data_IF_963313963791
#
_entry.id   IF_963313963791
#
_cell.length_a   1.000
_cell.length_b   1.000
_cell.length_c   1.000
_cell.angle_alpha   90.00
_cell.angle_beta   90.00
_cell.angle_gamma   90.00
#
_symmetry.space_group_name_H-M   'P 1'
#
loop_
_entity.id
_entity.type
_entity.pdbx_description
1 polymer ?
#
# COMPACT_ATOMS: atom_id res chain seq x y z
N UNK A 1 -8.82 20.01 7.31
CA UNK A 1 -7.82 19.92 6.34
C UNK A 1 -7.80 19.58 5.21
N UNK A 2 -7.73 20.01 3.95
CA UNK A 2 -7.39 19.96 2.80
C UNK A 2 -5.83 19.15 2.78
N UNK A 3 -5.79 18.05 2.37
CA UNK A 3 -4.51 17.19 2.20
C UNK A 3 -4.74 17.52 0.73
N UNK A 4 -3.83 18.42 0.63
CA UNK A 4 -2.74 18.48 -0.75
C UNK A 4 -2.59 16.93 -0.98
N UNK A 5 -2.54 16.51 -2.24
CA UNK A 5 -2.14 15.10 -1.92
C UNK A 5 -0.89 15.62 -2.78
N UNK A 6 0.55 15.50 -2.76
CA UNK A 6 1.53 15.63 -2.72
C UNK A 6 2.55 14.68 -3.66
N UNK A 7 2.85 14.37 -4.84
CA UNK A 7 3.89 13.39 -5.44
C UNK A 7 5.23 13.69 -5.60
N UNK A 8 6.11 14.75 -4.63
CA UNK A 8 7.27 14.80 -4.80
C UNK A 8 8.18 13.51 -4.68
N UNK A 9 9.27 14.17 -4.84
CA UNK A 9 10.35 12.64 -4.86
C UNK A 9 10.54 12.92 -3.45
N UNK A 10 10.69 13.21 -2.50
CA UNK A 10 10.88 13.04 -0.90
C UNK A 10 9.17 12.34 -0.35
N UNK A 11 8.12 12.56 -0.80
CA UNK A 11 7.28 11.91 -0.37
C UNK A 11 7.02 10.42 -1.11
N UNK A 12 7.22 10.07 -1.72
CA UNK A 12 7.78 8.57 -2.58
C UNK A 12 8.80 7.89 -1.35
N UNK A 13 9.67 8.64 -0.89
CA UNK A 13 10.65 8.33 -0.26
C UNK A 13 9.94 7.64 1.37
N UNK A 14 8.98 9.15 1.57
CA UNK A 14 8.16 8.74 2.99
C UNK A 14 7.11 7.32 2.66
N UNK A 15 6.73 7.77 1.30
CA UNK A 15 5.63 6.15 1.02
C UNK A 15 6.61 5.11 1.47
N UNK A 16 7.66 4.97 0.97
CA UNK A 16 8.23 3.64 1.59
C UNK A 16 8.00 3.39 2.74
N UNK A 17 8.77 4.18 3.38
CA UNK A 17 9.14 4.25 4.91
C UNK A 17 7.55 3.69 5.81
N UNK A 18 6.76 4.68 5.27
CA UNK A 18 5.21 4.37 5.67
C UNK A 18 5.17 3.05 5.21
N UNK A 19 5.10 2.74 4.54
CA UNK A 19 4.54 0.95 3.82
C UNK A 19 5.18 0.14 4.70
N UNK A 20 6.63 0.16 4.58
CA UNK A 20 7.41 -0.17 6.05
C UNK A 20 6.50 -0.52 6.94
N UNK A 21 6.14 0.55 8.05
CA UNK A 21 5.73 0.61 9.32
C UNK A 21 4.20 0.26 9.09
N UNK A 22 3.56 0.04 8.20
CA UNK A 22 2.32 -0.63 7.51
C UNK A 22 2.35 -1.66 7.56
N UNK A 23 3.33 -2.18 7.07
CA UNK A 23 4.01 -3.72 6.80
C UNK A 23 3.11 -4.24 5.41
N UNK A 24 3.10 -3.35 4.87
CA UNK A 24 2.70 -3.49 3.04
C UNK A 24 4.25 -3.65 2.36
N UNK A 25 5.14 -4.86 2.73
CA UNK A 25 6.42 -4.81 2.63
C UNK A 25 6.24 -5.34 0.67
N UNK A 26 5.25 -5.82 0.22
CA UNK A 26 5.27 -5.93 -1.54
C UNK A 26 5.77 -4.50 -2.08
N UNK A 27 4.27 -3.62 -1.21
CA UNK A 27 4.44 -2.05 -1.96
C UNK A 27 5.71 -1.49 -1.77
N UNK A 28 6.16 -1.38 -0.39
CA UNK A 28 7.50 -0.80 0.05
C UNK A 28 8.32 -1.46 -0.90
N UNK A 29 9.09 -2.45 -1.40
CA UNK A 29 9.99 -2.94 -2.13
C UNK A 29 9.64 -2.55 -3.73
N UNK A 30 8.33 -2.76 -3.88
CA UNK A 30 8.21 -2.22 -5.75
C UNK A 30 8.93 -0.75 -5.68
N UNK A 31 8.40 0.40 -5.04
CA UNK A 31 8.33 1.62 -4.46
C UNK A 31 9.96 1.62 -4.44
N UNK A 32 10.52 0.80 -3.98
CA UNK A 32 11.83 1.19 -3.47
C UNK A 32 12.84 1.13 -4.91
N UNK A 33 12.67 -0.23 -5.47
CA UNK A 33 13.28 0.01 -7.10
C UNK A 33 12.76 0.70 -7.90
N UNK A 34 12.00 1.69 -7.49
CA UNK A 34 11.79 2.44 -8.92
C UNK A 34 12.93 4.02 -8.47
N UNK A 35 13.18 3.70 -7.18
CA UNK A 35 14.47 4.89 -6.87
C UNK A 35 15.92 5.02 -7.99
N UNK A 36 16.02 4.30 -8.26
CA UNK A 36 17.28 3.97 -8.83
C UNK A 36 16.81 4.58 -10.37
N UNK A 37 15.91 4.45 -11.15
CA UNK A 37 15.13 4.35 -12.06
C UNK A 37 14.71 6.06 -11.93
N UNK A 38 14.45 6.66 -11.21
CA UNK A 38 13.97 8.01 -11.07
C UNK A 38 15.36 8.86 -10.88
N UNK A 39 16.47 8.50 -10.52
CA UNK A 39 17.97 9.01 -9.32
C UNK A 39 19.03 8.73 -11.02
N UNK A 40 18.81 7.92 -11.45
CA UNK A 40 20.04 7.70 -12.64
C UNK A 40 19.18 8.39 -13.66
N UNK A 41 17.96 8.75 -13.89
CA UNK A 41 17.46 9.69 -15.29
C UNK A 41 17.89 11.16 -15.02
N UNK A 42 17.89 11.46 -13.51
CA UNK A 42 18.08 13.10 -13.04
C UNK A 42 20.00 12.95 -12.97
N UNK A 43 20.47 12.08 -12.55
CA UNK A 43 22.27 11.74 -12.60
C UNK A 43 22.34 11.98 -14.10
N UNK A 44 22.27 10.76 -15.05
CA UNK A 44 22.87 10.88 -16.12
C UNK A 44 21.65 11.02 -17.24
N UNK A 45 21.47 12.26 -17.68
CA UNK A 45 20.20 12.74 -18.57
C UNK A 45 21.03 12.35 -20.27
N UNK A 46 22.21 12.34 -20.21
CA UNK A 46 22.69 12.10 -21.59
C UNK A 46 22.89 10.54 -22.33
N UNK A 47 22.72 9.73 -20.74
CA UNK A 47 23.03 8.30 -21.09
C UNK A 47 21.57 7.43 -22.16
N UNK A 48 21.45 7.80 -23.68
CA UNK A 48 20.37 7.32 -24.06
C UNK A 48 20.51 6.34 -25.40
N UNK A 49 19.45 5.35 -25.50
CA UNK A 49 19.40 4.10 -26.75
C UNK A 49 19.96 4.50 -27.64
N UNK A 50 20.78 3.86 -28.13
CA UNK A 50 21.45 4.15 -29.42
C UNK A 50 20.77 2.81 -30.35
N UNK A 51 20.43 2.60 -32.24
CA UNK A 51 20.41 2.29 -32.86
C UNK A 51 22.19 1.54 -33.28
N UNK A 52 21.99 0.10 -33.85
CA UNK A 52 23.43 -0.35 -34.34
C UNK A 52 23.95 0.05 -34.72
N UNK A 53 23.97 1.07 -35.43
CA UNK A 53 24.21 1.79 -36.37
C UNK A 53 24.86 3.00 -35.57
N UNK A 54 25.19 3.01 -34.54
CA UNK A 54 24.82 4.71 -33.59
C UNK A 54 23.97 5.65 -33.73
N UNK A 55 22.97 5.82 -34.16
CA UNK A 55 22.22 6.61 -34.17
C UNK A 55 21.47 6.35 -32.72
N UNK A 56 21.15 8.22 -32.44
CA UNK A 56 20.22 8.16 -31.32
C UNK A 56 18.88 7.14 -31.62
N UNK A 57 18.13 6.77 -30.61
CA UNK A 57 16.87 6.16 -30.80
C UNK A 57 16.36 7.41 -30.31
N UNK A 58 14.92 7.84 -31.13
CA UNK A 58 14.25 8.69 -30.79
C UNK A 58 12.59 8.50 -30.37
N UNK A 59 12.14 8.92 -28.98
CA UNK A 59 10.37 8.54 -29.02
C UNK A 59 9.38 8.93 -30.30
N UNK A 60 8.28 8.86 -30.04
CA UNK A 60 7.17 9.06 -30.83
C UNK A 60 7.31 11.13 -31.15
N UNK A 61 7.76 11.72 -29.89
CA UNK A 61 7.83 13.14 -29.61
C UNK A 61 9.06 13.81 -30.26
N UNK A 62 9.84 12.64 -30.96
CA UNK A 62 11.49 12.99 -31.57
C UNK A 62 12.29 13.66 -30.07
N UNK A 63 11.90 13.06 -29.07
CA UNK A 63 13.27 13.14 -27.96
C UNK A 63 13.69 11.91 -28.20
N UNK A 64 15.32 12.40 -27.42
CA UNK A 64 16.57 11.15 -27.12
C UNK A 64 15.59 9.76 -26.34
N UNK A 65 15.18 8.56 -26.69
CA UNK A 65 14.92 7.80 -25.64
C UNK A 65 16.09 7.47 -24.23
N UNK A 66 15.55 7.42 -23.47
CA UNK A 66 16.48 6.86 -22.19
C UNK A 66 16.68 5.93 -22.33
N UNK A 67 18.47 5.26 -22.01
CA UNK A 67 18.66 3.75 -21.70
C UNK A 67 18.33 4.00 -20.15
N UNK A 68 17.33 3.55 -19.73
CA UNK A 68 16.74 3.14 -18.08
C UNK A 68 17.76 2.08 -17.54
N UNK A 69 18.00 1.10 -17.81
CA UNK A 69 18.88 -0.13 -17.61
C UNK A 69 20.23 0.47 -17.14
N UNK A 70 20.69 1.46 -18.32
CA UNK A 70 22.27 1.54 -17.93
C UNK A 70 22.23 2.71 -16.76
N UNK A 71 21.10 3.88 -16.88
CA UNK A 71 21.33 4.97 -16.03
C UNK A 71 20.73 4.16 -14.71
N UNK A 72 20.10 3.34 -14.22
CA UNK A 72 19.86 2.61 -13.27
C UNK A 72 21.07 2.02 -12.36
N UNK A 73 21.83 1.05 -13.32
CA UNK A 73 22.67 0.57 -13.10
C UNK A 73 23.83 1.54 -12.38
N UNK A 74 24.13 2.38 -13.41
CA UNK A 74 25.41 3.28 -13.11
C UNK A 74 25.02 4.26 -11.67
N UNK A 75 23.68 4.86 -11.40
CA UNK A 75 23.43 5.45 -10.66
C UNK A 75 23.30 4.70 -9.17
N UNK A 76 23.07 3.07 -9.30
CA UNK A 76 23.49 2.11 -8.12
C UNK A 76 24.54 2.46 -7.51
N UNK A 77 25.59 1.75 -8.46
CA UNK A 77 26.95 1.09 -8.46
C UNK A 77 27.68 2.91 -7.89
N UNK A 78 26.77 4.30 -8.43
CA UNK A 78 27.90 5.42 -7.76
C UNK A 78 27.07 5.99 -6.76
N UNK A 79 26.44 5.80 -6.31
CA UNK A 79 25.79 6.46 -4.82
C UNK A 79 24.68 5.67 -4.02
N UNK A 80 24.53 4.45 -4.46
CA UNK A 80 23.65 3.16 -3.76
C UNK A 80 24.53 2.36 -3.24
N UNK A 81 25.57 1.73 -3.90
CA UNK A 81 26.45 0.70 -3.71
C UNK A 81 27.11 0.83 -2.48
N UNK A 82 27.58 1.96 -1.49
CA UNK A 82 28.35 1.73 -0.05
C UNK A 82 27.36 1.71 0.71
N UNK A 83 25.81 1.53 0.54
CA UNK A 83 24.96 1.26 1.37
C UNK A 83 24.69 -0.06 1.44
N UNK A 84 25.15 -0.54 0.13
CA UNK A 84 24.56 -2.81 0.01
C UNK A 84 25.87 -3.32 0.79
N UNK A 85 26.88 -2.80 1.59
CA UNK A 85 27.92 -3.59 2.08
C UNK A 85 27.68 -4.52 3.25
N UNK A 86 28.33 -5.48 3.25
CA UNK A 86 27.96 -6.12 4.76
C UNK A 86 28.72 -5.62 5.70
N UNK A 87 30.23 -5.38 5.72
CA UNK A 87 30.52 -4.63 6.42
C UNK A 87 31.56 -3.35 5.71
N UNK A 88 32.05 -2.53 6.31
CA UNK A 88 32.63 -1.26 6.19
C UNK A 88 34.01 -1.50 5.36
N UNK A 89 34.61 -2.77 5.50
CA UNK A 89 36.02 -3.28 5.10
C UNK A 89 35.36 -3.90 4.34
N UNK A 90 34.56 -4.26 3.34
CA UNK A 90 34.06 -4.32 2.46
C UNK A 90 33.98 -4.04 0.91
N UNK A 91 35.11 -4.28 -0.02
CA UNK A 91 35.66 -3.88 -1.06
C UNK A 91 34.21 -3.57 -2.28
N UNK A 92 33.51 -4.53 -2.36
CA UNK A 92 32.19 -4.55 -2.97
C UNK A 92 31.15 -4.55 -2.07
N UNK A 93 29.53 -3.83 -2.91
CA UNK A 93 28.55 -4.13 -2.23
C UNK A 93 27.99 -5.92 -2.30
N UNK A 94 27.37 -6.66 -1.96
CA UNK A 94 26.67 -7.49 -1.59
C UNK A 94 25.59 -7.70 -2.79
N UNK A 95 25.24 -6.55 -3.18
CA UNK A 95 24.59 -6.53 -4.76
C UNK A 95 24.82 -5.27 -5.44
N UNK A 96 25.37 -5.78 -6.75
CA UNK A 96 25.40 -4.20 -7.35
C UNK A 96 24.33 -3.87 -8.43
N UNK A 97 24.66 -2.62 -9.79
CA UNK A 97 23.43 -2.21 -9.54
C UNK A 97 23.02 -3.18 -11.19
N UNK A 98 24.08 -3.57 -11.53
CA UNK A 98 23.32 -4.93 -12.43
C UNK A 98 22.51 -5.76 -11.89
N UNK A 99 22.52 -6.54 -10.77
CA UNK A 99 21.42 -7.33 -9.83
C UNK A 99 20.41 -6.95 -9.50
N UNK A 100 20.60 -5.59 -8.91
CA UNK A 100 19.75 -4.57 -8.18
C UNK A 100 18.58 -4.31 -9.31
N UNK A 101 19.36 -4.44 -11.14
CA UNK A 101 17.99 -4.10 -12.29
C UNK A 101 17.70 -5.38 -12.30
N UNK A 102 17.88 -6.59 -12.88
CA UNK A 102 17.30 -7.76 -12.64
C UNK A 102 16.31 -8.12 -11.57
N UNK A 103 16.89 -7.57 -10.66
CA UNK A 103 15.51 -7.87 -9.27
C UNK A 103 14.46 -6.95 -9.96
N UNK A 104 14.97 -5.78 -9.93
CA UNK A 104 13.47 -4.96 -10.34
C UNK A 104 13.01 -5.32 -11.13
N UNK A 105 13.29 -5.94 -12.59
CA UNK A 105 12.66 -6.48 -13.88
C UNK A 105 12.09 -7.56 -13.43
N UNK A 106 12.03 -8.54 -12.83
CA UNK A 106 11.56 -9.98 -12.38
C UNK A 106 10.53 -9.36 -11.40
N UNK A 107 11.00 -8.71 -10.43
CA UNK A 107 9.76 -8.08 -9.37
C UNK A 107 8.63 -7.46 -10.04
N UNK A 108 8.67 -6.65 -10.82
CA UNK A 108 7.67 -5.49 -11.11
C UNK A 108 7.21 -6.34 -12.83
N UNK A 109 7.79 -6.82 -13.37
CA UNK A 109 7.32 -7.48 -14.79
C UNK A 109 6.83 -8.69 -14.79
N UNK A 110 7.30 -9.55 -13.85
CA UNK A 110 7.61 -10.90 -14.31
C UNK A 110 6.74 -11.87 -12.74
N UNK A 111 6.98 -11.15 -12.20
CA UNK A 111 6.39 -11.61 -10.66
C UNK A 111 7.17 -13.12 -10.59
N UNK A 112 8.11 -13.71 -11.24
CA UNK A 112 9.16 -14.42 -11.23
C UNK A 112 10.51 -14.90 -10.03
N UNK A 113 9.97 -15.45 -9.27
CA UNK A 113 11.50 -15.81 -8.39
C UNK A 113 12.32 -16.22 -8.80
N UNK A 114 12.11 -16.24 -10.09
CA UNK A 114 13.91 -17.21 -10.54
C UNK A 114 13.60 -16.81 -12.05
N UNK A 115 15.10 -16.57 -12.86
CA UNK A 115 16.28 -15.95 -13.71
C UNK A 115 16.19 -17.66 -13.82
N UNK A 116 15.77 -17.15 -15.30
CA UNK A 116 16.68 -18.53 -16.21
C UNK A 116 17.49 -17.73 -17.26
N UNK A 117 18.68 -17.22 -16.49
CA UNK A 117 19.59 -16.21 -17.10
C UNK A 117 20.92 -17.16 -16.92
N UNK A 118 22.10 -17.40 -18.10
CA UNK A 118 23.16 -17.99 -17.42
C UNK A 118 24.33 -18.04 -16.60
N UNK A 119 23.66 -17.14 -15.56
CA UNK A 119 24.32 -16.66 -14.29
C UNK A 119 23.73 -17.28 -13.37
N UNK A 120 22.52 -18.44 -13.62
CA UNK A 120 21.96 -18.52 -12.20
C UNK A 120 22.11 -17.96 -11.16
N UNK A 121 21.37 -17.04 -11.25
CA UNK A 121 21.16 -16.03 -9.90
C UNK A 121 19.65 -15.93 -9.52
N UNK A 122 19.75 -16.81 -8.23
CA UNK A 122 18.16 -16.77 -7.27
C UNK A 122 18.04 -15.82 -6.20
N UNK A 123 17.12 -14.93 -6.07
CA UNK A 123 16.67 -14.04 -5.17
C UNK A 123 15.92 -14.65 -3.90
N UNK A 124 16.28 -14.73 -2.57
CA UNK A 124 15.02 -15.01 -2.36
C UNK A 124 14.87 -13.88 -1.24
N UNK A 125 13.56 -13.64 -1.44
CA UNK A 125 12.97 -12.50 -0.65
C UNK A 125 12.57 -12.81 1.18
N UNK A 126 12.72 -12.33 1.92
CA UNK A 126 12.20 -12.59 3.42
C UNK A 126 12.28 -11.50 4.10
N UNK A 127 12.20 -11.61 5.32
CA UNK A 127 11.80 -10.73 6.85
C UNK A 127 12.53 -11.18 7.85
N UNK A 128 13.70 -10.34 8.05
CA UNK A 128 14.42 -10.64 9.48
C UNK A 128 15.19 -11.46 9.40
N UNK A 129 15.61 -11.67 7.46
CA UNK A 129 16.43 -12.88 7.38
C UNK A 129 17.98 -12.26 7.21
N UNK A 130 18.38 -11.27 7.96
CA UNK A 130 19.70 -10.87 7.32
C UNK A 130 20.09 -10.22 5.51
N UNK A 131 20.94 -10.27 5.20
CA UNK A 131 21.84 -9.74 4.10
C UNK A 131 22.80 -10.85 3.68
N UNK A 132 22.51 -11.37 2.84
CA UNK A 132 23.70 -12.34 2.41
C UNK A 132 23.64 -12.89 0.92
N UNK A 133 25.04 -13.40 0.69
CA UNK A 133 25.17 -13.73 -0.82
C UNK A 133 26.17 -15.34 -0.52
N UNK A 134 25.40 -16.02 -0.38
CA UNK A 134 25.42 -17.66 -0.95
C UNK A 134 25.97 -18.12 -2.11
N UNK A 135 27.69 -18.92 -2.33
CA UNK A 135 27.50 -19.43 -3.63
C UNK A 135 26.90 -20.92 -3.72
N UNK A 136 26.03 -21.19 -4.01
CA UNK A 136 26.16 -22.91 -4.09
C UNK A 136 27.35 -23.89 -4.51
N UNK A 137 27.84 -24.28 -3.88
CA UNK A 137 28.96 -24.81 -4.33
C UNK A 137 28.50 -26.37 -4.40
N UNK A 138 27.68 -26.45 -5.02
CA UNK A 138 27.22 -28.02 -5.99
C UNK A 138 28.43 -28.63 -6.41
N UNK A 139 28.51 -29.84 -5.93
CA UNK A 139 28.97 -30.81 -5.98
C UNK A 139 28.74 -31.12 -7.37
N UNK A 140 27.69 -31.31 -8.08
CA UNK A 140 27.42 -31.76 -9.24
C UNK A 140 27.80 -30.42 -10.10
N UNK A 141 28.62 -30.46 -11.63
CA UNK A 141 28.48 -29.67 -12.55
C UNK A 141 27.65 -29.03 -13.27
N UNK A 142 26.78 -29.18 -12.81
CA UNK A 142 25.94 -28.10 -13.81
C UNK A 142 25.20 -27.11 -13.36
N UNK A 143 25.30 -26.77 -11.74
CA UNK A 143 24.16 -25.59 -11.24
C UNK A 143 25.26 -24.75 -9.99
N UNK A 144 26.22 -23.90 -11.12
CA UNK A 144 26.87 -22.92 -10.23
C UNK A 144 25.54 -22.13 -10.18
N UNK A 145 24.79 -21.75 -9.35
CA UNK A 145 24.03 -20.47 -8.97
C UNK A 145 24.72 -19.80 -7.73
N UNK A 146 24.13 -18.60 -7.81
CA UNK A 146 24.44 -17.32 -6.95
C UNK A 146 22.95 -17.10 -5.88
N UNK A 147 22.82 -17.54 -4.98
CA UNK A 147 21.99 -17.45 -4.23
C UNK A 147 22.28 -15.88 -3.05
N UNK A 148 21.20 -14.76 -3.60
CA UNK A 148 21.27 -13.47 -2.93
C UNK A 148 20.28 -13.72 -1.88
N UNK A 149 20.29 -13.55 -0.59
CA UNK A 149 19.09 -13.48 0.07
C UNK A 149 19.27 -11.71 0.88
N UNK A 150 18.00 -11.28 0.61
CA UNK A 150 17.53 -9.81 0.46
C UNK A 150 16.47 -10.05 2.19
N UNK A 151 16.92 -9.03 3.13
CA UNK A 151 16.12 -8.29 4.41
C UNK A 151 15.00 -7.45 3.14
N UNK A 152 14.03 -7.48 2.93
CA UNK A 152 13.01 -6.45 2.29
C UNK A 152 13.24 -5.20 3.34
N UNK A 153 12.89 -5.03 4.14
CA UNK A 153 12.80 -4.24 5.29
C UNK A 153 14.17 -3.26 4.96
N UNK A 154 15.49 -3.86 5.49
CA UNK A 154 16.60 -3.19 5.58
C UNK A 154 17.30 -2.68 4.15
N UNK A 155 16.59 -3.68 2.78
CA UNK A 155 16.94 -3.15 1.60
C UNK A 155 16.05 -1.70 1.13
N UNK A 156 14.80 -1.89 1.33
CA UNK A 156 14.33 -0.53 1.41
C UNK A 156 14.45 0.55 2.08
N UNK A 157 14.88 0.29 3.42
CA UNK A 157 15.56 1.70 3.85
C UNK A 157 17.19 2.09 3.55
N UNK A 158 17.89 1.06 3.23
CA UNK A 158 19.09 1.39 2.62
C UNK A 158 18.77 1.89 1.76
N UNK A 159 17.77 1.75 0.68
CA UNK A 159 17.53 2.56 -0.76
C UNK A 159 17.03 3.41 -0.48
N UNK A 160 16.13 4.13 0.54
CA UNK A 160 15.94 5.36 0.84
C UNK A 160 16.73 6.79 1.15
N UNK A 161 17.63 5.85 2.13
CA UNK A 161 18.70 6.66 2.43
C UNK A 161 19.87 6.91 1.57
N UNK A 162 19.87 6.17 0.51
CA UNK A 162 20.99 5.93 -0.85
C UNK A 162 20.62 7.46 -1.49
N UNK A 163 19.31 7.51 -2.03
CA UNK A 163 18.26 8.54 -2.56
C UNK A 163 18.13 9.72 -1.93
N UNK A 164 18.05 9.57 -0.76
CA UNK A 164 17.95 10.71 0.52
C UNK A 164 18.98 11.61 0.07
N UNK A 165 19.89 10.91 0.45
CA UNK A 165 21.19 11.17 0.51
C UNK A 165 21.77 11.95 -1.16
N UNK A 166 21.26 11.02 -2.16
CA UNK A 166 21.65 11.68 -3.34
C UNK A 166 20.97 12.71 -3.71
N UNK A 167 19.78 13.13 -3.16
CA UNK A 167 19.01 14.41 -3.15
C UNK A 167 19.30 15.80 -2.76
N UNK A 168 20.02 15.13 -1.24
CA UNK A 168 20.36 16.27 -0.25
C UNK A 168 21.80 17.14 -1.71
N UNK A 169 22.14 16.24 -1.46
CA UNK A 169 23.32 16.64 -2.41
C UNK A 169 23.11 17.58 -4.03
N UNK A 170 22.00 16.99 -4.44
CA UNK A 170 22.13 17.21 -5.91
C UNK A 170 20.63 18.43 -6.08
N UNK A 171 20.21 18.25 -5.10
CA UNK A 171 18.37 19.68 -5.46
C UNK A 171 18.62 20.02 -5.79
N UNK A 172 19.88 21.31 -5.74
CA UNK A 172 19.82 22.51 -5.82
C UNK A 172 21.03 22.70 -7.78
N UNK A 173 21.30 21.86 -8.11
CA UNK A 173 22.17 21.29 -8.93
C UNK A 173 20.93 20.79 -10.44
N UNK A 174 20.28 20.07 -10.23
CA UNK A 174 19.37 18.63 -10.53
C UNK A 174 17.74 18.87 -10.69
N UNK A 175 17.18 19.13 -11.82
CA UNK A 175 16.19 18.95 -11.98
C UNK A 175 15.01 18.39 -11.62
N UNK A 176 14.46 18.19 -10.24
CA UNK A 176 14.05 17.30 -10.01
C UNK A 176 12.23 17.51 -9.92
N UNK A 177 11.87 18.46 -11.26
CA UNK A 177 10.49 19.17 -11.55
C UNK A 177 9.66 17.76 -12.10
N UNK A 178 10.52 17.00 -12.89
CA UNK A 178 9.33 15.91 -13.21
C UNK A 178 8.85 14.69 -12.42
N UNK A 179 9.42 15.25 -10.84
CA UNK A 179 8.98 14.17 -10.02
C UNK A 179 8.00 14.91 -8.83
N UNK A 180 8.23 16.42 -8.96
CA UNK A 180 7.40 16.98 -8.16
C UNK A 180 6.11 17.47 -8.65
N UNK A 181 6.32 17.25 -10.00
CA UNK A 181 4.94 18.18 -10.35
C UNK A 181 3.81 16.72 -10.64
N UNK A 182 2.19 17.12 -10.12
CA UNK A 182 1.61 15.47 -10.28
C UNK A 182 1.64 15.19 -11.97
N UNK A 183 1.99 13.94 -12.12
CA UNK A 183 1.29 13.30 -13.52
C UNK A 183 0.02 13.49 -13.89
N UNK A 184 -1.09 13.14 -12.88
CA UNK A 184 -2.17 13.29 -13.11
C UNK A 184 -2.73 14.28 -12.46
N UNK A 185 -3.40 15.11 -14.00
CA UNK A 185 -4.69 15.61 -13.24
C UNK A 185 -5.44 14.98 -12.59
N UNK A 186 -5.28 14.76 -11.61
CA UNK A 186 -6.58 14.29 -10.50
C UNK A 186 -7.92 15.70 -10.54
N UNK A 187 -8.24 15.32 -11.19
CA UNK A 187 -9.78 15.90 -11.62
C UNK A 187 -10.33 15.61 -10.38
N UNK A 188 -10.55 16.61 -9.05
CA UNK A 188 -10.85 16.46 -8.02
C UNK A 188 -12.44 16.44 -8.72
N UNK A 189 -13.23 15.44 -9.06
CA UNK A 189 -14.78 15.30 -8.75
C UNK A 189 -14.88 15.96 -7.66
N UNK A 190 -15.53 16.53 -7.19
CA UNK A 190 -15.80 17.09 -6.09
C UNK A 190 -17.51 16.47 -6.41
N UNK A 191 -17.37 15.14 -6.02
CA UNK A 191 -18.27 15.05 -5.08
C UNK A 191 -18.79 15.62 -4.15
N UNK A 192 -19.84 16.35 -4.20
CA UNK A 192 -20.27 17.29 -3.34
C UNK A 192 -20.14 16.18 -2.03
N UNK A 193 -19.78 17.16 -1.09
CA UNK A 193 -19.51 15.45 -0.06
C UNK A 193 -21.29 15.62 0.42
N UNK A 194 -21.86 14.21 -0.40
CA UNK A 194 -22.99 14.29 0.71
C UNK A 194 -23.03 13.67 2.22
N UNK A 195 -23.75 14.49 2.49
CA UNK A 195 -23.11 15.03 4.35
C UNK A 195 -22.87 12.89 4.60
N UNK A 196 -21.15 13.50 5.53
CA UNK A 196 -21.12 12.27 5.42
C UNK A 196 -21.91 10.85 6.60
N UNK A 197 -22.29 10.17 5.87
CA UNK A 197 -23.05 8.75 5.75
C UNK A 197 -23.15 8.50 7.35
N UNK A 198 -24.05 8.55 8.10
CA UNK A 198 -24.22 8.84 9.76
C UNK A 198 -24.49 7.29 9.97
N UNK A 199 -23.17 6.36 10.49
CA UNK A 199 -23.52 4.90 10.93
C UNK A 199 -24.00 4.78 12.34
N UNK A 200 -25.01 4.20 13.21
CA UNK A 200 -25.64 4.11 14.31
C UNK A 200 -25.04 2.68 14.30
N UNK A 201 -24.21 2.37 15.44
CA UNK A 201 -23.77 0.99 16.10
C UNK A 201 -23.91 0.78 17.44
N UNK A 202 -24.85 -0.10 17.31
CA UNK A 202 -25.51 -0.30 18.60
C UNK A 202 -25.51 -1.76 19.46
N UNK A 203 -24.71 -1.53 20.20
CA UNK A 203 -23.64 -3.02 21.04
C UNK A 203 -23.68 -2.73 22.61
N UNK A 204 -24.28 -3.84 23.49
CA UNK A 204 -24.30 -3.95 24.87
C UNK A 204 -23.04 -4.09 25.49
N UNK A 205 -22.16 -4.85 24.69
CA UNK A 205 -20.28 -5.01 25.01
C UNK A 205 -19.85 -3.29 24.54
N UNK A 206 -19.07 -2.79 25.10
CA UNK A 206 -18.46 -2.20 25.10
C UNK A 206 -16.91 -2.27 24.15
N UNK A 207 -16.46 -3.39 24.41
CA UNK A 207 -15.37 -3.68 24.16
C UNK A 207 -15.20 -4.75 22.53
N UNK A 208 -16.34 -4.89 22.23
CA UNK A 208 -17.35 -5.93 21.03
C UNK A 208 -17.02 -4.63 20.23
N UNK A 209 -17.86 -3.64 20.65
CA UNK A 209 -18.69 -2.23 20.18
C UNK A 209 -17.39 -1.61 19.72
N UNK A 210 -16.14 -1.25 20.17
CA UNK A 210 -14.56 -0.63 19.93
C UNK A 210 -14.22 -1.60 18.56
N UNK A 211 -14.11 -2.46 18.90
CA UNK A 211 -14.05 -3.18 17.72
C UNK A 211 -14.28 -3.29 16.26
N UNK A 212 -15.61 -3.37 16.40
CA UNK A 212 -16.31 -2.87 15.30
C UNK A 212 -16.19 -1.51 14.92
N UNK A 213 -16.27 -0.63 15.80
CA UNK A 213 -15.78 1.14 15.66
C UNK A 213 -14.39 0.85 14.36
N UNK A 214 -13.60 0.18 15.02
CA UNK A 214 -11.90 0.37 14.47
C UNK A 214 -12.22 -0.15 12.93
N UNK A 215 -12.85 -1.64 12.57
CA UNK A 215 -13.01 -2.30 11.43
C UNK A 215 -14.20 -1.43 10.58
N UNK A 216 -14.65 -0.87 10.91
CA UNK A 216 -15.22 0.24 10.29
C UNK A 216 -15.21 1.55 9.79
N UNK A 217 -14.04 1.91 10.54
CA UNK A 217 -12.99 3.70 10.27
C UNK A 217 -13.03 3.78 9.02
N UNK A 218 -12.54 3.02 8.08
CA UNK A 218 -11.90 3.06 6.85
C UNK A 218 -13.60 3.12 5.84
N UNK A 219 -14.23 2.67 6.25
CA UNK A 219 -15.61 3.00 5.22
C UNK A 219 -16.40 4.30 5.79
N UNK A 220 -16.68 4.70 6.64
CA UNK A 220 -17.30 6.03 7.27
C UNK A 220 -16.29 6.74 8.48
N UNK A 221 -15.98 8.22 8.32
CA UNK A 221 -15.81 8.78 9.52
C UNK A 221 -16.89 9.42 10.65
N UNK A 222 -17.97 8.74 10.19
CA UNK A 222 -19.32 9.14 11.22
C UNK A 222 -20.10 8.26 11.71
N UNK A 223 -19.26 7.22 12.72
CA UNK A 223 -19.56 6.06 13.08
C UNK A 223 -20.36 6.61 14.83
N UNK A 224 -21.25 6.43 15.17
CA UNK A 224 -21.77 6.66 16.15
C UNK A 224 -21.88 6.24 17.09
N UNK A 225 -20.90 5.51 18.24
CA UNK A 225 -21.43 4.17 19.44
C UNK A 225 -22.22 4.79 20.49
N UNK A 226 -23.11 3.44 20.59
CA UNK A 226 -24.50 3.68 21.34
C UNK A 226 -24.15 2.27 22.35
N UNK A 227 -24.34 1.88 23.65
CA UNK A 227 -24.21 1.29 24.45
C UNK A 227 -25.63 0.13 25.27
N UNK A 228 -27.24 1.81 24.49
CA UNK A 228 -27.81 1.06 25.07
C UNK A 228 -29.10 2.29 24.06
N UNK A 229 -30.22 1.46 23.65
CA UNK A 229 -30.68 2.03 22.75
C UNK A 229 -31.52 3.22 23.24
N UNK A 230 -31.73 3.63 24.28
CA UNK A 230 -32.15 5.35 25.13
C UNK A 230 -31.07 6.49 24.59
N UNK A 231 -29.35 5.86 24.67
CA UNK A 231 -28.19 6.73 24.35
C UNK A 231 -28.66 7.41 23.19
N UNK A 232 -28.97 6.84 22.17
CA UNK A 232 -29.49 7.10 20.90
C UNK A 232 -30.33 8.31 20.55
N UNK A 233 -31.54 8.25 21.36
CA UNK A 233 -32.08 9.69 21.12
C UNK A 233 -31.50 11.17 21.66
N UNK A 234 -30.88 10.93 22.86
CA UNK A 234 -29.73 12.09 23.36
C UNK A 234 -28.38 12.26 22.33
N UNK A 235 -28.08 11.46 22.01
CA UNK A 235 -26.60 11.76 21.16
C UNK A 235 -27.38 11.93 19.60
N UNK A 236 -28.19 11.20 18.85
CA UNK A 236 -28.48 11.91 17.55
C UNK A 236 -28.75 12.71 17.51
N UNK A 237 -29.79 12.92 18.66
CA UNK A 237 -30.52 14.32 18.63
C UNK A 237 -31.64 14.53 17.02
N UNK A 238 -31.35 15.26 16.67
CA UNK A 238 -32.15 15.57 15.23
C UNK A 238 -31.82 14.88 14.21
N UNK A 239 -30.43 14.29 14.04
CA UNK A 239 -30.21 13.75 12.59
C UNK A 239 -30.60 12.04 12.93
N UNK A 240 -30.92 11.68 11.83
CA UNK A 240 -31.09 10.63 11.03
C UNK A 240 -29.65 9.90 10.66
N UNK A 241 -29.94 8.48 11.10
CA UNK A 241 -28.55 7.50 10.76
C UNK A 241 -29.10 7.01 9.37
N UNK A 242 -27.75 7.23 8.15
CA UNK A 242 -28.18 5.91 7.01
C UNK A 242 -27.77 4.57 7.14
N UNK A 243 -27.32 3.98 8.07
CA UNK A 243 -27.43 2.61 8.54
C UNK A 243 -27.26 2.54 9.95
N UNK A 244 -28.47 1.73 10.16
CA UNK A 244 -28.29 0.97 11.44
C UNK A 244 -27.06 -0.70 11.88
N UNK A 245 -26.60 -0.70 12.97
CA UNK A 245 -25.87 -1.99 12.61
C UNK A 245 -26.23 -1.83 14.66
N UNK A 246 -26.41 -3.47 14.80
CA UNK A 246 -27.26 -3.83 15.82
C UNK A 246 -26.53 -5.47 16.03
N UNK A 247 -26.24 -5.27 17.26
CA UNK A 247 -25.94 -6.78 17.49
C UNK A 247 -27.55 -7.18 18.54
N UNK A 248 -27.52 -8.96 18.49
CA UNK A 248 -28.30 -9.35 18.97
C UNK A 248 -28.89 -9.42 20.56
N UNK A 249 -28.03 -9.04 21.14
CA UNK A 249 -28.47 -8.52 22.84
C UNK A 249 -28.93 -7.02 23.02
N UNK A 250 -28.95 -6.69 21.68
CA UNK A 250 -29.40 -4.84 21.87
C UNK A 250 -31.37 -4.95 21.09
N UNK A 251 -31.60 -6.50 20.95
CA UNK A 251 -32.92 -6.71 20.21
C UNK A 251 -34.08 -7.18 21.25
N UNK A 252 -33.15 -7.27 22.64
CA UNK A 252 -34.25 -7.94 23.37
C UNK A 252 -34.70 -6.40 24.68
N UNK A 253 -33.94 -5.31 24.45
CA UNK A 253 -33.70 -4.10 24.86
C UNK A 253 -35.27 -3.16 24.50
N UNK A 254 -35.80 -2.74 25.95
CA UNK A 254 -37.00 -1.90 25.27
C UNK A 254 -36.64 -0.66 24.64
N UNK A 255 -37.41 0.38 23.99
CA UNK A 255 -37.20 1.38 22.60
C UNK A 255 -36.26 1.27 21.98
N UNK A 256 -36.30 0.56 21.64
CA UNK A 256 -35.75 -0.10 19.87
C UNK A 256 -35.51 1.33 18.88
N UNK A 257 -34.59 2.09 18.58
CA UNK A 257 -35.45 3.33 17.79
C UNK A 257 -34.91 2.57 16.30
N UNK A 258 -34.42 1.29 15.76
CA UNK A 258 -33.94 0.96 14.49
C UNK A 258 -35.51 0.24 14.10
N UNK A 259 -35.97 -0.14 15.36
CA UNK A 259 -37.62 -1.01 14.68
C UNK A 259 -38.50 0.61 14.68
N UNK A 260 -38.72 1.11 14.77
CA UNK A 260 -39.46 2.41 14.39
C UNK A 260 -39.24 3.18 13.25
N UNK A 261 -38.06 3.32 13.45
CA UNK A 261 -37.34 3.86 11.60
C UNK A 261 -37.19 2.85 10.79
N UNK A 262 -38.63 2.70 10.44
CA UNK A 262 -39.01 1.89 8.93
C UNK A 262 -37.84 2.11 7.66
N UNK A 263 -37.50 2.94 7.31
CA UNK A 263 -36.95 3.52 6.26
C UNK A 263 -35.16 3.53 6.02
N UNK A 264 -34.65 3.04 7.50
CA UNK A 264 -33.37 3.37 7.36
C UNK A 264 -32.78 1.75 7.60
N UNK A 265 -32.18 1.36 6.31
CA UNK A 265 -31.50 0.22 6.51
C UNK A 265 -30.74 -0.84 7.85
N UNK A 266 -30.50 -1.70 8.36
CA UNK A 266 -30.52 -2.20 9.48
C UNK A 266 -29.15 -3.46 8.96
N UNK A 267 -28.30 -3.71 9.89
CA UNK A 267 -27.68 -4.85 9.37
C UNK A 267 -27.81 -5.39 10.92
N UNK A 268 -28.10 -6.91 11.26
CA UNK A 268 -28.35 -7.27 12.56
C UNK A 268 -27.27 -8.02 12.62
N UNK A 269 -26.54 -8.11 13.92
CA UNK A 269 -25.26 -8.72 13.75
C UNK A 269 -25.38 -10.22 15.06
N UNK A 270 -25.49 -11.32 14.80
CA UNK A 270 -26.58 -12.70 15.62
C UNK A 270 -26.11 -13.73 15.54
N UNK A 271 -26.08 -14.08 16.90
CA UNK A 271 -25.28 -15.96 16.91
C UNK A 271 -26.46 -16.78 16.74
N UNK A 272 -27.78 -16.34 16.38
CA UNK A 272 -28.86 -17.14 15.94
C UNK A 272 -29.39 -16.43 14.95
N UNK A 273 -29.49 -16.96 13.78
CA UNK A 273 -29.74 -15.66 12.68
C UNK A 273 -31.94 -16.49 12.14
N UNK A 274 -31.67 -17.53 12.16
CA UNK A 274 -33.09 -18.32 12.55
C UNK A 274 -34.42 -17.52 13.63
N UNK A 275 -33.73 -16.87 14.45
CA UNK A 275 -35.00 -16.34 15.39
C UNK A 275 -35.19 -14.65 15.02
N UNK A 276 -34.60 -14.35 14.30
CA UNK A 276 -34.87 -12.68 13.75
C UNK A 276 -36.22 -12.47 13.52
N UNK A 277 -36.78 -11.85 15.03
CA UNK A 277 -37.92 -11.33 14.70
C UNK A 277 -38.17 -9.39 14.32
N UNK A 278 -37.70 -8.87 13.74
CA UNK A 278 -37.35 -7.67 12.90
C UNK A 278 -37.76 -7.59 11.67
N UNK A 279 -39.41 -6.90 11.71
CA UNK A 279 -39.76 -6.91 10.86
C UNK A 279 -39.60 -5.34 9.85
N UNK A 280 -38.46 -5.54 8.87
CA UNK A 280 -37.95 -4.59 7.66
C UNK A 280 -38.96 -4.36 6.25
N UNK A 281 -38.86 -3.42 5.83
CA UNK A 281 -39.13 -3.15 4.56
C UNK A 281 -38.19 -4.52 3.75
N UNK A 282 -38.76 -5.05 2.80
CA UNK A 282 -37.95 -5.95 2.15
C UNK A 282 -36.91 -5.49 1.55
N UNK A 283 -35.33 -6.02 1.57
CA UNK A 283 -34.03 -5.36 1.41
C UNK A 283 -33.67 -4.10 2.31
N UNK A 284 -34.28 -4.06 3.41
CA UNK A 284 -33.49 -3.38 4.64
C UNK A 284 -33.19 -4.07 5.98
N UNK A 285 -33.28 -4.93 6.24
CA UNK A 285 -32.25 -5.73 7.04
C UNK A 285 -31.51 -6.64 6.31
N UNK A 286 -30.15 -6.84 6.53
CA UNK A 286 -29.36 -7.60 7.06
C UNK A 286 -29.40 -8.74 7.86
N UNK A 287 -29.09 -9.65 7.67
CA UNK A 287 -28.51 -10.39 8.93
C UNK A 287 -26.97 -10.95 8.61
N UNK A 288 -26.33 -10.64 9.91
CA UNK A 288 -24.90 -11.26 9.52
C UNK A 288 -24.28 -11.97 10.68
N UNK A 289 -24.39 -13.19 10.75
CA UNK A 289 -23.80 -14.76 11.64
C UNK A 289 -22.52 -14.32 12.30
N UNK A 290 -22.63 -14.98 13.75
CA UNK A 290 -21.50 -15.25 14.06
C UNK A 290 -21.06 -16.59 14.02
N UNK A 291 -19.37 -16.62 13.87
CA UNK A 291 -18.29 -15.54 14.26
C UNK A 291 -18.52 -14.67 12.93
N UNK A 292 -18.42 -12.95 13.00
CA UNK A 292 -18.38 -12.48 11.80
C UNK A 292 -17.11 -12.32 11.77
N UNK A 293 -17.02 -12.44 10.11
CA UNK A 293 -16.28 -11.70 9.39
C UNK A 293 -16.10 -10.79 8.79
N UNK A 294 -14.96 -9.87 9.37
CA UNK A 294 -14.38 -8.31 8.78
C UNK A 294 -14.60 -7.77 7.79
N UNK A 295 -14.44 -8.76 6.39
CA UNK A 295 -14.58 -8.56 5.06
C UNK A 295 -16.24 -8.49 5.12
N UNK A 296 -16.79 -9.78 5.27
CA UNK A 296 -18.27 -9.69 5.18
C UNK A 296 -18.95 -8.16 5.62
N UNK A 297 -19.01 -8.06 7.24
CA UNK A 297 -18.97 -6.95 7.18
C UNK A 297 -18.69 -5.26 6.53
N UNK A 298 -18.08 -5.19 6.41
CA UNK A 298 -17.58 -4.37 5.52
C UNK A 298 -18.16 -4.15 3.82
N UNK A 299 -18.06 -5.01 3.67
CA UNK A 299 -18.81 -5.27 2.08
C UNK A 299 -20.40 -5.14 2.07
N UNK A 300 -20.72 -5.72 3.25
CA UNK A 300 -22.06 -5.02 3.38
C UNK A 300 -22.52 -4.08 3.93
N UNK A 301 -21.76 -3.36 4.29
CA UNK A 301 -21.65 -1.98 5.06
C UNK A 301 -21.76 -0.86 3.84
N UNK A 302 -21.14 -0.68 2.67
CA UNK A 302 -20.53 -0.18 1.77
C UNK A 302 -21.77 -0.20 0.73
N UNK A 303 -22.64 -1.39 0.77
CA UNK A 303 -24.14 -1.14 0.30
C UNK A 303 -24.85 -0.19 0.25
N UNK A 304 -24.93 0.54 1.96
CA UNK A 304 -25.89 1.01 2.25
C UNK A 304 -25.48 2.38 2.64
N UNK A 305 -24.08 2.65 2.62
CA UNK A 305 -23.49 4.08 2.52
C UNK A 305 -22.94 4.48 1.75
N UNK A 306 -22.09 3.72 0.20
CA UNK A 306 -21.39 4.47 -1.22
C UNK A 306 -22.84 5.24 -1.57
#
# INVERSE_FOLDING_TARGET
MRGDVSFTFLDRIEEIELNILDRRWQSALALALTLPDICGGIAFPEIVKHYRDGRVMLDRQKNPTRDVGTQYIRWFDEYAGDYFKLSQSDEKPYICGERCWQLRCEYLHQNKGFLNDENNIRFHLGLNCGMSVCQLDSTNVQENGLDIRIDIEQFCLRMCKAAKSYYDKVNLEKDFSLYNTPVLDFIQVTQKKKDASIIALICGNERYAKGLNEALQFISEQIMLFYTPESTKTKLGKHKPDLWIVTEDMTRQPNQPWRADRTTPVILITGNPDAVEIKKDPGKLTVLSMPLSIVDLRKTVKIYVS
#
